data_IF_839521424900
#
_entry.id   IF_839521424900
#
_cell.length_a   1.000
_cell.length_b   1.000
_cell.length_c   1.000
_cell.angle_alpha   90.00
_cell.angle_beta   90.00
_cell.angle_gamma   90.00
#
_symmetry.space_group_name_H-M   'P 1'
#
loop_
_entity.id
_entity.type
_entity.pdbx_description
1 polymer ?
#
# COMPACT_ATOMS: atom_id res chain seq x y z
N UNK A 1 -48.32 -45.05 -78.41
CA UNK A 1 -47.91 -46.43 -77.39
C UNK A 1 -46.96 -46.14 -76.27
N UNK A 2 -47.44 -46.16 -74.99
CA UNK A 2 -46.51 -46.22 -73.52
C UNK A 2 -46.56 -45.59 -72.99
N UNK A 3 -47.22 -45.57 -71.87
CA UNK A 3 -47.11 -45.81 -70.56
C UNK A 3 -46.12 -45.23 -69.81
N UNK A 4 -46.84 -44.63 -68.43
CA UNK A 4 -46.71 -44.51 -67.10
C UNK A 4 -45.30 -43.89 -66.65
N UNK A 5 -45.48 -42.57 -66.15
CA UNK A 5 -45.45 -42.46 -64.40
C UNK A 5 -44.90 -41.11 -64.22
N UNK A 6 -46.05 -40.18 -63.74
CA UNK A 6 -45.43 -39.14 -62.77
C UNK A 6 -46.39 -39.24 -61.20
N UNK A 7 -45.32 -39.58 -60.42
CA UNK A 7 -45.40 -39.27 -59.04
C UNK A 7 -44.64 -39.97 -58.23
N UNK A 8 -43.84 -39.02 -57.19
CA UNK A 8 -43.09 -39.01 -56.20
C UNK A 8 -42.30 -37.65 -55.42
N UNK A 9 -42.89 -36.89 -54.90
CA UNK A 9 -41.95 -36.34 -54.05
C UNK A 9 -41.77 -37.10 -52.60
N UNK A 10 -40.49 -36.76 -52.13
CA UNK A 10 -40.44 -36.72 -50.47
C UNK A 10 -39.23 -37.25 -50.63
N UNK A 11 -37.60 -36.07 -50.41
CA UNK A 11 -36.59 -36.47 -49.94
C UNK A 11 -36.58 -35.58 -48.30
N UNK A 12 -37.12 -36.50 -47.48
CA UNK A 12 -36.63 -35.89 -46.19
C UNK A 12 -35.30 -36.47 -45.51
N UNK A 13 -34.40 -35.50 -45.46
CA UNK A 13 -33.03 -35.78 -44.49
C UNK A 13 -33.31 -35.78 -42.93
N UNK A 14 -33.41 -37.53 -42.63
CA UNK A 14 -33.27 -37.54 -41.35
C UNK A 14 -31.86 -37.26 -40.59
N UNK A 15 -31.17 -36.73 -40.60
CA UNK A 15 -29.66 -37.08 -40.76
C UNK A 15 -29.07 -35.29 -39.69
N UNK A 16 -30.43 -34.84 -40.33
CA UNK A 16 -29.58 -33.22 -40.22
C UNK A 16 -30.31 -32.74 -38.86
N UNK A 17 -31.75 -33.70 -38.47
CA UNK A 17 -32.68 -33.13 -37.33
C UNK A 17 -31.81 -34.12 -36.36
N UNK A 18 -31.10 -35.10 -36.89
CA UNK A 18 -30.61 -35.65 -35.02
C UNK A 18 -29.59 -35.07 -34.79
N UNK A 19 -28.49 -34.57 -35.46
CA UNK A 19 -27.46 -33.20 -35.15
C UNK A 19 -27.68 -32.43 -34.46
N UNK A 20 -28.89 -31.38 -34.70
CA UNK A 20 -29.68 -30.10 -34.03
C UNK A 20 -30.11 -31.21 -33.02
N UNK A 21 -30.60 -31.95 -32.80
CA UNK A 21 -31.57 -32.67 -31.55
C UNK A 21 -30.23 -32.80 -30.46
N UNK A 22 -28.92 -33.24 -31.16
CA UNK A 22 -27.87 -34.13 -30.13
C UNK A 22 -26.75 -32.31 -29.32
N UNK A 23 -27.05 -31.28 -30.31
CA UNK A 23 -26.69 -30.11 -29.91
C UNK A 23 -27.54 -29.42 -28.81
N UNK A 24 -28.69 -29.59 -28.83
CA UNK A 24 -29.37 -28.41 -27.92
C UNK A 24 -29.45 -29.46 -26.74
N UNK A 25 -29.07 -30.65 -26.80
CA UNK A 25 -28.94 -31.50 -25.39
C UNK A 25 -28.00 -31.23 -24.77
N UNK A 26 -26.68 -30.96 -25.65
CA UNK A 26 -25.30 -30.55 -25.08
C UNK A 26 -25.26 -29.16 -24.27
N UNK A 27 -26.34 -28.06 -25.25
CA UNK A 27 -26.28 -27.07 -24.38
C UNK A 27 -26.85 -26.52 -23.18
N UNK A 28 -27.96 -27.67 -23.24
CA UNK A 28 -29.31 -27.31 -22.40
C UNK A 28 -28.54 -28.13 -20.89
N UNK A 29 -27.89 -29.29 -21.24
CA UNK A 29 -26.61 -29.68 -19.92
C UNK A 29 -25.96 -28.60 -19.94
N UNK A 30 -25.20 -28.12 -20.37
CA UNK A 30 -24.53 -27.21 -20.41
C UNK A 30 -24.69 -25.77 -19.59
N UNK A 31 -25.90 -25.72 -19.71
CA UNK A 31 -26.61 -24.31 -19.27
C UNK A 31 -27.52 -25.20 -17.55
N UNK A 32 -28.01 -26.02 -17.88
CA UNK A 32 -28.25 -26.58 -16.44
C UNK A 32 -26.55 -26.66 -15.63
N UNK A 33 -26.15 -27.08 -15.86
CA UNK A 33 -24.80 -26.78 -15.39
C UNK A 33 -23.91 -26.07 -14.82
N UNK A 34 -24.15 -24.61 -15.68
CA UNK A 34 -23.99 -23.47 -15.45
C UNK A 34 -24.82 -22.39 -14.23
N UNK A 35 -26.15 -23.13 -14.15
CA UNK A 35 -26.96 -22.66 -13.57
C UNK A 35 -28.09 -23.81 -12.26
N UNK A 36 -27.04 -24.79 -12.58
CA UNK A 36 -27.91 -25.84 -11.07
C UNK A 36 -27.59 -24.94 -9.93
N UNK A 37 -28.67 -25.18 -8.90
CA UNK A 37 -28.45 -24.51 -8.36
C UNK A 37 -27.58 -24.92 -7.17
N UNK A 38 -27.11 -26.12 -6.64
CA UNK A 38 -26.11 -26.83 -5.96
C UNK A 38 -24.59 -26.29 -6.21
N UNK A 39 -24.11 -25.37 -7.80
CA UNK A 39 -22.67 -24.75 -7.69
C UNK A 39 -23.13 -23.52 -7.51
N UNK A 40 -24.41 -22.56 -7.67
CA UNK A 40 -24.52 -21.38 -6.91
C UNK A 40 -24.88 -21.24 -5.44
N UNK A 41 -24.94 -22.29 -4.43
CA UNK A 41 -25.16 -22.06 -3.58
C UNK A 41 -24.13 -22.85 -2.33
N UNK A 42 -23.18 -23.74 -3.06
CA UNK A 42 -22.19 -24.48 -2.92
C UNK A 42 -20.86 -23.40 -2.16
N UNK A 43 -20.71 -22.42 -2.98
CA UNK A 43 -19.47 -21.45 -2.45
C UNK A 43 -19.51 -20.90 -0.99
N UNK A 44 -20.78 -20.44 -0.59
CA UNK A 44 -21.37 -19.55 0.42
C UNK A 44 -21.35 -20.68 1.52
N UNK A 45 -21.57 -21.81 1.30
CA UNK A 45 -21.88 -22.63 2.34
C UNK A 45 -20.52 -23.15 2.81
N UNK A 46 -19.97 -23.89 1.79
CA UNK A 46 -18.16 -24.04 2.33
C UNK A 46 -17.42 -23.12 2.99
N UNK A 47 -17.17 -22.07 2.60
CA UNK A 47 -17.06 -20.88 3.62
C UNK A 47 -17.14 -20.67 4.57
N UNK A 48 -18.63 -20.43 4.59
CA UNK A 48 -19.18 -20.47 5.84
C UNK A 48 -18.95 -21.42 6.89
N UNK A 49 -18.92 -22.34 6.60
CA UNK A 49 -18.63 -23.81 7.43
C UNK A 49 -17.45 -23.86 7.68
N UNK A 50 -16.29 -23.57 7.01
CA UNK A 50 -14.25 -23.44 7.12
C UNK A 50 -14.44 -22.49 8.27
N UNK A 51 -15.28 -21.75 8.36
CA UNK A 51 -15.19 -20.24 9.22
C UNK A 51 -15.56 -20.65 10.21
N UNK A 52 -16.55 -21.39 10.65
CA UNK A 52 -17.11 -21.66 12.01
C UNK A 52 -16.21 -22.42 12.18
N UNK A 53 -15.59 -23.54 11.68
CA UNK A 53 -14.58 -24.49 12.27
C UNK A 53 -12.96 -23.77 12.70
N UNK A 54 -12.68 -22.77 11.75
CA UNK A 54 -11.64 -21.86 12.42
C UNK A 54 -12.21 -20.64 13.81
N UNK A 55 -13.74 -20.74 13.80
CA UNK A 55 -14.12 -19.94 15.14
C UNK A 55 -13.55 -20.85 16.26
N UNK A 56 -14.54 -22.22 15.82
CA UNK A 56 -14.18 -23.23 17.34
C UNK A 56 -13.05 -23.45 17.62
N UNK A 57 -11.81 -23.19 16.97
CA UNK A 57 -10.59 -23.47 17.02
C UNK A 57 -9.79 -22.32 17.12
N UNK A 58 -10.28 -21.33 17.47
CA UNK A 58 -9.42 -20.03 17.96
C UNK A 58 -9.12 -20.32 19.34
N UNK A 59 -7.80 -20.68 19.68
CA UNK A 59 -8.03 -20.87 21.20
C UNK A 59 -7.40 -19.64 22.04
N UNK A 60 -8.47 -19.02 22.93
CA UNK A 60 -7.72 -17.73 23.09
C UNK A 60 -6.30 -18.09 24.04
N UNK A 61 -5.27 -18.62 24.24
CA UNK A 61 -3.99 -18.74 24.71
C UNK A 61 -3.34 -18.18 23.77
N UNK A 62 -3.35 -17.56 22.63
CA UNK A 62 -2.37 -17.01 21.21
C UNK A 62 -3.00 -16.31 20.59
N UNK A 63 -2.46 -15.02 20.44
CA UNK A 63 -3.08 -14.47 19.54
C UNK A 63 -3.06 -15.00 17.92
N UNK A 64 -4.02 -14.91 16.94
CA UNK A 64 -3.81 -15.47 15.74
C UNK A 64 -2.78 -14.41 14.57
N UNK A 65 -2.32 -15.53 13.48
CA UNK A 65 -1.74 -14.22 12.77
C UNK A 65 -2.79 -14.09 12.05
N UNK A 66 -2.21 -12.73 11.45
CA UNK A 66 -3.83 -11.82 10.25
C UNK A 66 -2.77 -11.53 9.53
N UNK A 67 -3.46 -11.33 8.05
CA UNK A 67 -3.24 -10.94 6.86
C UNK A 67 -4.15 -9.10 6.38
N UNK A 68 -3.59 -8.87 5.27
CA UNK A 68 -4.16 -7.51 5.10
C UNK A 68 -5.71 -7.87 4.81
N UNK A 69 -6.72 -6.76 5.83
CA UNK A 69 -6.70 -5.77 5.65
C UNK A 69 -5.53 -5.66 7.42
N UNK A 70 -6.08 -6.46 8.43
CA UNK A 70 -5.14 -6.52 9.50
C UNK A 70 -3.54 -6.41 9.65
N UNK A 71 -3.23 -6.40 10.43
CA UNK A 71 -1.62 -6.27 10.98
C UNK A 71 -1.54 -6.72 12.45
N UNK A 72 -0.78 -7.68 12.53
CA UNK A 72 -0.03 -7.98 14.36
C UNK A 72 0.39 -6.89 14.53
N UNK A 73 0.71 -7.07 16.13
CA UNK A 73 1.75 -5.81 16.88
C UNK A 73 2.29 -7.07 17.55
N UNK A 74 3.51 -6.42 17.86
CA UNK A 74 4.81 -7.46 18.59
C UNK A 74 5.42 -6.73 19.89
N UNK A 75 5.69 -7.55 20.81
CA UNK A 75 6.83 -7.01 21.40
C UNK A 75 8.25 -6.54 21.11
N UNK A 76 9.00 -6.00 21.64
CA UNK A 76 10.88 -6.28 21.48
C UNK A 76 11.02 -7.69 21.33
N UNK A 77 10.34 -8.79 22.00
CA UNK A 77 11.06 -10.24 21.62
C UNK A 77 10.35 -10.60 20.67
N UNK A 78 9.24 -10.62 19.87
CA UNK A 78 8.45 -10.50 18.15
C UNK A 78 7.45 -11.15 19.03
N UNK A 79 7.00 -11.39 20.08
CA UNK A 79 5.56 -11.96 20.48
C UNK A 79 4.43 -11.33 20.19
N UNK A 80 3.78 -11.91 19.21
CA UNK A 80 2.08 -11.11 19.44
C UNK A 80 1.67 -10.65 20.95
N UNK A 81 1.00 -9.70 20.47
CA UNK A 81 0.25 -8.84 21.56
C UNK A 81 -0.76 -8.68 21.00
N UNK A 82 -2.22 -9.42 22.11
CA UNK A 82 -3.57 -9.57 22.15
C UNK A 82 -4.46 -8.45 21.47
N UNK A 83 -3.57 -7.88 20.20
CA UNK A 83 -4.37 -6.27 19.75
C UNK A 83 -4.16 -6.45 18.29
N UNK A 84 -5.15 -6.58 17.23
CA UNK A 84 -5.18 -6.95 16.17
C UNK A 84 -5.24 -5.02 15.41
N UNK A 85 -4.62 -4.37 14.49
CA UNK A 85 -4.77 -3.44 14.20
C UNK A 85 -5.43 -3.78 12.65
N UNK A 86 -6.48 -2.77 12.31
CA UNK A 86 -7.24 -2.71 11.23
C UNK A 86 -6.31 -1.28 10.42
N UNK A 87 -5.59 -1.69 9.18
CA UNK A 87 -4.46 -1.03 8.41
C UNK A 87 -4.73 -0.56 7.49
N UNK A 88 -6.07 -0.88 6.13
CA UNK A 88 -6.50 -0.56 4.99
C UNK A 88 -8.35 -0.73 5.36
N UNK A 89 -9.11 -0.42 4.32
CA UNK A 89 -9.81 -0.59 4.01
C UNK A 89 -10.14 -2.44 4.03
N UNK A 90 -11.66 -2.74 3.99
CA UNK A 90 -12.02 -4.02 3.82
C UNK A 90 -12.15 -4.48 2.19
N UNK A 91 -11.97 -5.49 1.78
CA UNK A 91 -11.84 -5.43 0.16
C UNK A 91 -12.96 -6.76 0.03
N UNK A 92 -13.28 -7.40 0.67
CA UNK A 92 -14.20 -8.55 0.57
C UNK A 92 -14.66 -9.05 1.25
N UNK A 93 -16.03 -9.61 1.54
CA UNK A 93 -17.10 -9.99 2.40
C UNK A 93 -16.11 -10.82 3.72
N UNK A 94 -14.87 -11.77 3.04
CA UNK A 94 -14.18 -12.57 4.04
C UNK A 94 -13.57 -11.38 5.08
N UNK A 95 -13.36 -10.15 4.71
CA UNK A 95 -12.69 -9.53 5.76
C UNK A 95 -13.79 -9.06 6.93
N UNK A 96 -14.63 -8.51 6.35
CA UNK A 96 -15.73 -8.20 7.47
C UNK A 96 -16.14 -9.58 8.56
N UNK A 97 -16.00 -10.69 7.92
CA UNK A 97 -16.73 -12.35 8.36
C UNK A 97 -15.37 -12.47 9.60
N UNK A 98 -13.74 -12.15 9.02
CA UNK A 98 -12.76 -12.00 10.06
C UNK A 98 -12.94 -11.02 11.17
N UNK A 99 -13.43 -9.85 10.87
CA UNK A 99 -13.28 -8.61 11.66
C UNK A 99 -14.51 -9.38 12.78
N UNK A 100 -15.40 -9.84 12.17
CA UNK A 100 -16.25 -10.01 13.53
C UNK A 100 -16.00 -11.33 14.15
N UNK A 101 -15.09 -12.72 13.93
CA UNK A 101 -14.46 -13.50 14.83
C UNK A 101 -13.73 -12.87 15.82
N UNK A 102 -12.89 -12.12 15.25
CA UNK A 102 -11.70 -11.59 15.90
C UNK A 102 -12.69 -10.92 16.66
N UNK A 103 -13.61 -9.77 16.65
CA UNK A 103 -14.44 -9.21 18.18
C UNK A 103 -14.75 -10.42 18.89
N UNK A 104 -15.34 -10.90 18.29
CA UNK A 104 -16.23 -12.52 19.13
C UNK A 104 -15.60 -13.46 19.82
N UNK A 105 -14.19 -13.11 19.18
CA UNK A 105 -13.03 -14.17 19.92
C UNK A 105 -12.44 -13.11 21.39
N UNK A 106 -12.78 -11.63 21.80
CA UNK A 106 -12.49 -10.69 22.25
C UNK A 106 -11.15 -10.14 22.45
N UNK A 107 -10.50 -9.96 20.69
CA UNK A 107 -9.53 -9.38 20.54
C UNK A 107 -9.67 -7.93 20.80
N UNK A 108 -8.58 -7.50 21.14
CA UNK A 108 -8.48 -5.90 21.04
C UNK A 108 -8.12 -5.49 19.80
N UNK A 109 -9.16 -4.69 18.86
CA UNK A 109 -8.55 -3.73 17.88
C UNK A 109 -8.28 -2.39 17.73
N UNK A 110 -7.43 -1.91 17.27
CA UNK A 110 -6.97 -0.86 17.11
C UNK A 110 -6.82 -0.40 15.68
N UNK A 111 -6.95 0.99 15.12
CA UNK A 111 -6.78 1.61 13.66
C UNK A 111 -5.70 2.04 13.82
N UNK A 112 -4.97 1.63 12.06
CA UNK A 112 -4.17 2.51 11.87
C UNK A 112 -3.64 3.14 10.32
N UNK A 113 -3.54 4.00 10.44
CA UNK A 113 -3.62 5.05 8.81
C UNK A 113 -2.33 4.77 8.21
N UNK A 114 -2.06 3.47 7.69
CA UNK A 114 -1.27 3.35 6.95
C UNK A 114 -1.26 2.60 5.69
N UNK A 115 -2.40 3.27 4.73
CA UNK A 115 -3.19 2.75 3.38
C UNK A 115 -3.62 4.14 2.72
N UNK A 116 -2.63 4.75 1.78
CA UNK A 116 -3.63 5.72 1.24
C UNK A 116 -4.22 6.83 2.42
N UNK A 117 -5.34 7.45 2.02
CA UNK A 117 -6.08 8.20 3.01
C UNK A 117 -6.60 7.25 4.20
N UNK A 118 -6.62 6.39 4.50
CA UNK A 118 -7.59 5.41 5.32
C UNK A 118 -7.05 5.82 6.63
N UNK A 119 -8.57 5.88 7.46
CA UNK A 119 -9.48 5.62 7.34
C UNK A 119 -10.46 6.79 6.76
N UNK A 120 -9.87 7.95 5.78
CA UNK A 120 -10.76 8.76 5.28
C UNK A 120 -11.18 8.10 3.62
N UNK A 121 -11.97 8.97 2.94
CA UNK A 121 -12.09 8.91 1.78
C UNK A 121 -11.15 8.23 0.58
N UNK A 122 -10.72 7.38 -0.23
CA UNK A 122 -9.45 7.05 -1.23
C UNK A 122 -10.05 7.49 -1.75
N UNK A 123 -8.85 8.96 -2.89
CA UNK A 123 -9.54 8.95 -3.98
C UNK A 123 -8.90 8.65 -5.03
N UNK A 124 -7.86 7.56 -4.82
CA UNK A 124 -7.37 6.93 -5.90
C UNK A 124 -8.30 6.23 -6.85
N UNK A 125 -8.41 6.62 -7.92
CA UNK A 125 -9.19 6.26 -9.00
C UNK A 125 -9.04 4.49 -9.38
N UNK A 126 -8.15 4.32 -9.31
CA UNK A 126 -7.71 2.59 -9.22
C UNK A 126 -7.77 2.04 -8.50
N UNK A 127 -7.87 2.68 -6.75
CA UNK A 127 -8.62 1.25 -5.70
C UNK A 127 -10.03 0.37 -6.13
N UNK A 128 -9.41 -0.75 -5.40
CA UNK A 128 -10.94 -1.68 -5.29
C UNK A 128 -12.39 -1.02 -4.61
N UNK A 129 -13.59 -0.86 -5.53
CA UNK A 129 -14.56 -0.04 -4.48
C UNK A 129 -15.12 -0.64 -4.06
N UNK A 130 -14.70 -1.92 -3.21
CA UNK A 130 -16.03 -2.92 -2.42
C UNK A 130 -15.94 -2.09 -1.18
N UNK A 131 -15.27 -1.35 -0.31
CA UNK A 131 -15.43 0.00 0.71
C UNK A 131 -15.97 0.84 0.66
N UNK A 132 -16.32 1.31 -0.41
CA UNK A 132 -16.99 2.55 -0.89
C UNK A 132 -18.94 2.42 -0.76
N UNK A 133 -18.94 1.01 -1.49
CA UNK A 133 -20.31 0.29 -1.37
C UNK A 133 -20.50 -0.43 -0.22
N UNK A 134 -20.00 -0.90 0.97
CA UNK A 134 -20.20 -1.41 2.34
C UNK A 134 -20.20 -0.39 3.14
N UNK A 135 -19.69 0.83 2.61
CA UNK A 135 -19.68 2.30 3.86
C UNK A 135 -19.29 1.95 5.20
N UNK A 136 -18.67 0.95 5.50
CA UNK A 136 -17.72 0.67 6.65
C UNK A 136 -17.76 2.17 7.81
N UNK A 137 -18.02 1.83 8.92
CA UNK A 137 -17.32 3.04 9.56
C UNK A 137 -16.43 2.60 11.05
N UNK A 138 -14.90 2.36 10.03
CA UNK A 138 -13.88 2.12 10.99
C UNK A 138 -13.43 2.76 11.89
N UNK A 139 -13.75 3.64 12.25
CA UNK A 139 -13.88 4.85 13.59
C UNK A 139 -14.50 3.93 14.64
N UNK A 140 -16.02 3.19 14.23
CA UNK A 140 -16.24 2.96 15.25
C UNK A 140 -15.90 1.27 15.74
N UNK A 141 -15.55 0.82 15.04
CA UNK A 141 -15.22 -0.48 14.85
C UNK A 141 -14.02 -0.46 15.39
N UNK A 142 -12.90 0.50 16.27
CA UNK A 142 -12.19 0.41 17.20
C UNK A 142 -12.18 0.78 18.11
N UNK A 143 -11.17 0.43 19.08
CA UNK A 143 -10.90 1.37 20.59
C UNK A 143 -10.14 2.80 20.63
N UNK A 144 -8.81 2.44 19.62
CA UNK A 144 -8.09 3.80 19.80
C UNK A 144 -7.63 3.96 18.49
N UNK A 145 -7.18 4.74 17.66
CA UNK A 145 -6.78 4.83 16.34
C UNK A 145 -5.05 5.36 16.22
N UNK A 146 -4.27 4.90 15.72
CA UNK A 146 -2.76 5.20 15.18
C UNK A 146 -2.81 6.49 14.06
N UNK A 147 -2.88 7.66 13.65
CA UNK A 147 -2.89 8.45 12.67
C UNK A 147 -1.52 8.69 12.03
N UNK A 148 -1.24 9.18 11.29
CA UNK A 148 -0.38 10.14 10.10
C UNK A 148 -0.58 11.52 9.52
N UNK A 149 -1.96 11.49 9.70
CA UNK A 149 -2.06 12.90 9.26
C UNK A 149 -1.66 13.95 9.98
N UNK A 150 -1.37 15.65 8.91
CA UNK A 150 -0.43 16.64 9.76
C UNK A 150 -2.20 17.63 10.54
N UNK A 151 -3.22 17.23 10.19
CA UNK A 151 -4.75 17.65 10.50
C UNK A 151 -5.72 16.23 10.65
N UNK A 152 -6.09 15.73 11.62
CA UNK A 152 -6.62 14.03 11.61
C UNK A 152 -7.86 14.33 11.36
N UNK A 153 -8.10 15.58 11.00
CA UNK A 153 -9.72 15.62 10.30
C UNK A 153 -10.92 16.05 11.73
N UNK A 154 -12.29 15.99 11.53
CA UNK A 154 -13.26 16.22 12.07
C UNK A 154 -13.81 14.28 12.81
N UNK A 155 -13.00 13.56 11.89
CA UNK A 155 -13.96 12.41 12.05
C UNK A 155 -12.68 11.55 13.61
N UNK A 156 -11.80 11.74 13.14
CA UNK A 156 -10.59 11.59 14.03
C UNK A 156 -10.99 12.21 15.56
N UNK A 157 -10.85 13.55 14.98
CA UNK A 157 -10.42 14.30 16.13
C UNK A 157 -11.61 14.62 16.97
N UNK A 158 -13.35 14.40 17.12
CA UNK A 158 -14.20 14.24 17.66
C UNK A 158 -14.65 12.81 18.04
N UNK A 159 -13.80 12.13 17.74
CA UNK A 159 -14.24 10.56 17.95
C UNK A 159 -14.52 9.91 19.41
N UNK A 160 -13.97 10.88 20.35
CA UNK A 160 -13.95 10.08 21.43
C UNK A 160 -12.48 9.48 21.47
N UNK A 161 -12.07 8.46 20.77
CA UNK A 161 -10.91 7.64 20.69
C UNK A 161 -9.67 8.02 21.05
N UNK A 162 -8.92 7.37 21.99
CA UNK A 162 -7.29 7.79 21.78
C UNK A 162 -6.37 7.37 21.02
N UNK A 163 -5.52 8.99 20.55
CA UNK A 163 -5.07 8.87 19.37
C UNK A 163 -3.79 9.15 19.59
N UNK A 164 -2.54 8.19 18.82
CA UNK A 164 -1.18 8.03 18.23
C UNK A 164 -1.36 8.87 16.77
N UNK A 165 -0.29 10.15 17.00
CA UNK A 165 0.58 10.48 15.96
C UNK A 165 1.49 9.83 15.72
N UNK A 166 1.77 8.72 14.51
CA UNK A 166 3.05 7.91 14.37
C UNK A 166 2.38 7.09 13.23
N UNK A 167 3.68 7.16 11.83
CA UNK A 167 3.53 6.46 10.66
C UNK A 167 4.25 5.00 10.82
N UNK A 168 4.00 3.87 10.38
CA UNK A 168 4.55 2.26 10.19
C UNK A 168 5.97 2.86 10.50
N UNK A 169 6.59 3.21 9.17
CA UNK A 169 7.46 3.32 8.99
C UNK A 169 8.47 3.95 9.90
N UNK A 170 8.32 4.97 10.95
CA UNK A 170 8.87 5.44 12.05
C UNK A 170 9.55 3.94 12.71
N UNK A 171 9.01 2.83 12.56
CA UNK A 171 9.43 1.41 13.67
C UNK A 171 10.33 1.07 12.70
N UNK A 172 10.86 1.43 11.61
CA UNK A 172 12.13 0.70 10.78
C UNK A 172 13.64 0.55 11.70
N UNK A 173 13.58 -0.50 11.65
CA UNK A 173 15.18 -1.11 12.42
C UNK A 173 15.96 0.23 11.80
N UNK A 174 16.53 0.84 12.66
CA UNK A 174 17.72 1.26 12.62
C UNK A 174 19.41 0.61 12.50
N UNK A 175 18.99 -0.89 12.57
CA UNK A 175 20.72 -1.58 12.54
C UNK A 175 20.71 -2.40 11.08
N UNK A 176 19.50 -2.28 10.62
CA UNK A 176 19.41 -3.18 9.56
C UNK A 176 19.68 -2.25 7.97
N UNK A 177 19.36 -1.00 8.38
CA UNK A 177 20.10 0.04 7.28
C UNK A 177 20.93 0.98 7.83
N UNK A 178 22.12 0.74 7.46
CA UNK A 178 23.30 1.61 7.67
C UNK A 178 23.66 2.24 6.30
N UNK A 179 24.74 3.21 5.95
CA UNK A 179 24.96 3.62 4.75
C UNK A 179 26.59 2.56 4.69
N UNK A 180 26.78 1.62 3.34
CA UNK A 180 27.53 1.31 3.30
C UNK A 180 28.83 2.26 2.49
N UNK A 181 30.02 2.39 3.87
CA UNK A 181 31.00 3.88 2.54
C UNK A 181 31.36 3.19 1.58
N UNK A 182 31.31 2.11 1.39
CA UNK A 182 32.23 1.79 -0.34
C UNK A 182 31.19 1.81 -1.59
N UNK A 183 30.19 2.72 -1.03
CA UNK A 183 29.36 2.71 -2.30
C UNK A 183 29.46 4.65 -2.72
N UNK A 184 29.84 4.27 -3.93
CA UNK A 184 30.22 5.85 -4.49
C UNK A 184 28.75 6.56 -4.54
N UNK A 185 28.85 7.68 -4.87
CA UNK A 185 27.69 8.48 -5.45
C UNK A 185 27.45 8.62 -6.63
N UNK A 186 27.04 8.27 -7.67
CA UNK A 186 26.74 8.33 -9.06
C UNK A 186 25.34 9.54 -9.63
N UNK A 187 24.77 9.71 -8.53
CA UNK A 187 23.56 10.28 -9.28
C UNK A 187 23.03 11.21 -8.16
N UNK A 188 22.42 12.29 -8.68
CA UNK A 188 21.82 13.33 -7.56
C UNK A 188 20.60 13.05 -6.76
N UNK A 189 19.83 12.52 -7.31
CA UNK A 189 18.40 11.71 -7.21
C UNK A 189 17.93 10.26 -7.30
N UNK A 190 16.85 9.93 -6.80
CA UNK A 190 16.32 8.57 -7.28
C UNK A 190 14.59 9.12 -6.96
N UNK A 191 13.97 8.64 -7.62
CA UNK A 191 12.24 8.44 -7.65
C UNK A 191 11.64 7.24 -7.93
N UNK A 192 10.76 6.87 -7.44
CA UNK A 192 10.20 5.33 -7.46
C UNK A 192 8.91 5.52 -8.05
N UNK A 193 8.39 5.02 -8.60
CA UNK A 193 7.34 5.00 -9.47
C UNK A 193 7.03 3.64 -10.50
N UNK A 194 6.86 2.62 -9.79
CA UNK A 194 6.32 1.29 -10.57
C UNK A 194 6.06 1.42 -11.42
N UNK A 195 6.25 0.34 -13.05
CA UNK A 195 5.08 0.46 -14.03
C UNK A 195 3.64 -0.29 -13.77
N UNK A 196 2.96 -0.14 -14.27
CA UNK A 196 1.13 0.19 -14.09
C UNK A 196 0.81 -0.75 -14.96
N UNK A 197 1.42 -0.98 -16.59
CA UNK A 197 0.88 -1.60 -17.30
C UNK A 197 2.19 -1.60 -18.51
N UNK A 198 1.67 -2.16 -19.10
CA UNK A 198 3.01 -2.01 -20.74
C UNK A 198 2.47 -0.95 -21.50
N UNK A 199 1.46 0.05 -21.12
CA UNK A 199 1.36 1.37 -22.32
C UNK A 199 1.35 2.42 -21.89
N UNK A 200 1.88 2.17 -20.40
CA UNK A 200 2.33 3.78 -19.65
C UNK A 200 0.79 4.31 -19.46
N UNK A 201 -0.35 3.72 -19.12
CA UNK A 201 -1.24 4.35 -18.84
C UNK A 201 -1.51 4.76 -17.67
N UNK A 202 -2.32 5.87 -17.05
CA UNK A 202 -2.62 6.28 -15.94
C UNK A 202 -3.03 4.59 -14.79
N UNK A 203 -2.21 4.38 -13.99
CA UNK A 203 -2.85 3.40 -13.08
C UNK A 203 -2.42 3.34 -11.39
N UNK A 204 -2.49 2.04 -10.77
CA UNK A 204 -2.12 2.86 -9.21
C UNK A 204 -1.08 3.36 -8.50
N UNK A 205 0.40 3.14 -8.68
CA UNK A 205 1.64 3.60 -8.72
C UNK A 205 1.36 5.30 -9.69
N UNK A 206 1.13 5.30 -10.72
CA UNK A 206 0.80 7.06 -11.42
C UNK A 206 0.10 7.60 -10.40
N UNK A 207 -1.06 7.48 -9.87
CA UNK A 207 -1.23 8.23 -8.69
C UNK A 207 -1.18 8.21 -7.86
N UNK A 208 -0.19 6.97 -6.96
CA UNK A 208 -0.18 7.25 -5.21
C UNK A 208 1.58 7.86 -5.28
N UNK A 209 2.05 7.27 -6.76
CA UNK A 209 3.20 8.44 -6.88
C UNK A 209 3.49 9.21 -7.15
N UNK A 210 2.50 10.23 -7.97
CA UNK A 210 2.19 11.10 -8.41
C UNK A 210 2.96 11.58 -9.62
N UNK A 211 3.28 10.55 -10.65
CA UNK A 211 3.84 10.68 -11.83
C UNK A 211 3.61 12.24 -12.83
N UNK A 212 2.76 12.57 -12.74
CA UNK A 212 1.70 14.10 -13.09
C UNK A 212 2.84 14.73 -13.07
N UNK A 213 3.08 15.25 -11.37
CA UNK A 213 4.14 16.09 -11.14
C UNK A 213 5.28 15.84 -10.89
N UNK A 214 5.58 14.66 -10.94
CA UNK A 214 7.00 14.04 -11.16
C UNK A 214 7.41 14.61 -12.37
N UNK A 215 6.60 14.44 -13.71
CA UNK A 215 7.58 14.61 -14.85
C UNK A 215 7.30 16.59 -15.22
N UNK A 216 6.64 17.31 -14.38
CA UNK A 216 6.40 18.53 -14.49
C UNK A 216 7.85 18.97 -13.26
N UNK A 217 8.17 18.54 -12.44
CA UNK A 217 9.22 18.87 -11.70
C UNK A 217 10.85 18.04 -11.91
N UNK A 218 10.40 17.38 -13.32
CA UNK A 218 11.66 16.64 -13.84
C UNK A 218 12.06 17.38 -14.72
N UNK A 219 11.43 18.63 -15.60
CA UNK A 219 11.43 19.02 -16.51
C UNK A 219 12.39 20.88 -15.82
N UNK A 220 12.32 21.08 -14.29
CA UNK A 220 12.79 21.78 -14.15
C UNK A 220 14.26 21.32 -13.20
N UNK A 221 14.17 20.39 -12.94
CA UNK A 221 15.66 19.09 -12.51
C UNK A 221 16.52 19.10 -13.20
N UNK A 222 15.55 18.70 -14.50
CA UNK A 222 16.73 18.45 -15.88
C UNK A 222 17.25 19.42 -16.52
N UNK A 223 16.34 20.73 -16.51
CA UNK A 223 16.36 21.59 -17.47
C UNK A 223 17.69 22.66 -16.78
N UNK A 224 17.18 23.18 -15.82
CA UNK A 224 17.87 24.45 -14.99
C UNK A 224 18.92 23.80 -14.23
N UNK A 225 18.63 22.75 -13.35
CA UNK A 225 19.64 21.99 -12.36
C UNK A 225 20.63 21.05 -12.83
N UNK A 226 20.36 20.63 -13.88
CA UNK A 226 21.20 19.67 -14.57
C UNK A 226 21.14 18.23 -13.99
N UNK A 227 20.03 17.91 -12.87
CA UNK A 227 20.14 16.79 -12.37
C UNK A 227 20.54 15.72 -12.33
N UNK A 228 21.16 14.74 -12.37
CA UNK A 228 21.43 13.35 -12.29
C UNK A 228 20.36 12.70 -12.16
N UNK A 229 19.89 11.81 -12.59
CA UNK A 229 18.41 11.18 -11.92
C UNK A 229 18.67 9.43 -12.06
N UNK A 230 18.02 8.54 -10.93
CA UNK A 230 17.52 7.41 -10.99
C UNK A 230 15.95 7.42 -10.69
N UNK A 231 15.17 6.65 -12.03
CA UNK A 231 13.96 6.35 -11.71
C UNK A 231 13.42 4.91 -11.93
N UNK A 232 13.25 4.19 -10.66
CA UNK A 232 12.96 2.94 -10.92
C UNK A 232 11.25 2.64 -11.00
N UNK A 233 11.17 2.25 -12.06
CA UNK A 233 10.26 2.27 -13.11
C UNK A 233 9.93 3.14 -13.84
N UNK A 234 8.55 2.96 -14.44
CA UNK A 234 8.28 4.26 -15.83
C UNK A 234 8.92 3.79 -16.83
N UNK A 235 9.49 2.13 -17.09
CA UNK A 235 10.29 1.85 -18.10
C UNK A 235 10.11 2.12 -19.23
N UNK A 236 8.74 2.54 -19.58
CA UNK A 236 8.05 2.38 -21.16
C UNK A 236 7.07 4.07 -21.25
N UNK A 237 7.23 4.34 -20.32
CA UNK A 237 7.11 5.89 -19.98
C UNK A 237 7.95 6.84 -20.84
N UNK A 238 7.53 8.06 -21.40
CA UNK A 238 7.99 9.33 -21.94
C UNK A 238 8.00 10.32 -21.13
N UNK A 239 8.72 10.64 -20.57
CA UNK A 239 8.72 12.27 -20.01
C UNK A 239 9.85 13.60 -20.91
N UNK A 240 9.85 14.49 -20.31
CA UNK A 240 11.05 15.40 -20.71
C UNK A 240 12.16 15.29 -20.97
N UNK A 241 12.76 15.66 -22.58
CA UNK A 241 13.45 15.26 -23.60
C UNK A 241 15.14 16.26 -22.85
N UNK A 242 14.78 17.24 -21.89
CA UNK A 242 15.91 17.71 -20.83
C UNK A 242 16.93 16.80 -20.21
N UNK A 243 16.19 15.86 -19.70
CA UNK A 243 16.52 14.75 -18.97
C UNK A 243 17.56 13.62 -19.78
N UNK A 244 17.29 13.66 -21.26
CA UNK A 244 17.78 12.73 -21.62
C UNK A 244 19.62 12.40 -21.67
N UNK A 245 19.72 11.74 -21.42
CA UNK A 245 21.01 11.01 -21.40
C UNK A 245 21.41 11.21 -19.98
N UNK A 246 20.79 12.40 -19.24
CA UNK A 246 21.05 12.51 -17.38
C UNK A 246 20.27 11.57 -16.49
N UNK A 247 19.24 11.36 -17.02
CA UNK A 247 18.09 10.22 -16.19
C UNK A 247 17.95 9.22 -16.52
N UNK A 248 18.57 7.88 -15.99
CA UNK A 248 17.98 6.51 -16.35
C UNK A 248 17.34 6.07 -15.43
N UNK A 249 16.54 5.13 -16.21
CA UNK A 249 15.46 4.49 -15.58
C UNK A 249 15.72 3.07 -15.72
N UNK A 250 14.74 2.51 -14.62
CA UNK A 250 15.43 0.75 -14.55
C UNK A 250 14.30 0.04 -14.13
N UNK A 251 14.35 -0.45 -14.51
CA UNK A 251 12.90 -1.36 -14.20
C UNK A 251 12.56 -1.82 -12.77
N UNK A 252 11.38 -2.50 -12.12
CA UNK A 252 11.71 -3.22 -10.60
C UNK A 252 12.63 -3.50 -10.02
N UNK A 253 13.81 -3.16 -9.42
CA UNK A 253 14.86 -4.07 -8.30
C UNK A 253 14.18 -4.70 -6.80
N UNK A 254 14.57 -5.88 -7.44
CA UNK A 254 14.96 -6.93 -6.17
C UNK A 254 15.65 -6.35 -4.71
N UNK A 255 14.75 -6.40 -3.71
CA UNK A 255 15.42 -5.19 -2.71
C UNK A 255 16.74 -4.98 -2.19
N UNK A 256 17.62 -5.84 -2.51
CA UNK A 256 19.04 -5.77 -2.55
C UNK A 256 19.62 -4.42 -3.06
N UNK A 257 19.04 -4.85 -4.68
CA UNK A 257 19.50 -4.60 -5.61
C UNK A 257 19.28 -2.36 -5.25
N UNK A 258 17.73 -2.25 -4.94
CA UNK A 258 17.01 -1.11 -4.94
C UNK A 258 17.92 -0.63 -3.92
N UNK A 259 18.38 -1.15 -2.68
CA UNK A 259 18.80 -0.59 -1.23
C UNK A 259 20.06 -0.22 -1.88
N UNK A 260 20.82 -0.83 -2.46
CA UNK A 260 22.17 -0.54 -3.61
C UNK A 260 21.91 0.31 -4.14
N UNK A 261 21.35 0.57 -5.14
CA UNK A 261 20.98 2.02 -6.20
C UNK A 261 20.00 3.48 -5.45
N UNK A 262 19.64 2.92 -4.33
CA UNK A 262 19.34 4.19 -3.49
C UNK A 262 20.70 4.93 -2.88
N UNK A 263 21.37 4.18 -2.41
CA UNK A 263 22.65 4.16 -1.88
C UNK A 263 23.71 5.13 -2.62
N UNK A 264 23.60 5.05 -3.99
CA UNK A 264 24.07 5.68 -5.00
C UNK A 264 23.89 7.15 -5.44
N UNK A 265 22.58 7.44 -4.54
CA UNK A 265 21.80 8.59 -5.17
C UNK A 265 22.10 9.56 -3.81
N UNK A 266 22.14 11.09 -4.12
CA UNK A 266 22.42 11.79 -2.96
C UNK A 266 21.55 12.46 -1.90
N UNK A 267 20.03 12.60 -3.06
CA UNK A 267 18.50 12.24 -2.29
C UNK A 267 17.33 11.64 -2.48
N UNK A 268 16.57 11.68 -1.95
CA UNK A 268 15.39 11.53 -2.27
C UNK A 268 14.23 12.27 -2.88
N UNK A 269 13.82 12.05 -4.26
CA UNK A 269 12.68 12.68 -4.81
C UNK A 269 11.22 12.11 -4.27
N UNK A 270 10.44 12.54 -3.26
CA UNK A 270 9.09 12.17 -3.03
C UNK A 270 7.83 12.94 -3.43
N UNK A 271 7.38 13.13 -4.61
CA UNK A 271 6.40 14.01 -5.13
C UNK A 271 4.79 13.56 -4.77
N UNK A 272 5.30 11.84 -4.42
CA UNK A 272 3.46 11.42 -3.41
C UNK A 272 2.89 12.23 -2.62
N UNK A 273 1.57 12.28 -2.82
CA UNK A 273 0.44 13.06 -2.26
C UNK A 273 -0.31 11.97 -1.45
N UNK A 274 -0.63 10.47 -1.81
CA UNK A 274 -1.54 9.93 -1.12
C UNK A 274 -0.50 8.37 -0.92
N UNK A 275 0.24 9.08 0.17
CA UNK A 275 1.03 7.54 0.86
C UNK A 275 1.45 8.36 2.36
N UNK A 276 0.56 7.26 3.06
CA UNK A 276 0.47 6.95 4.58
C UNK A 276 1.73 7.00 5.25
N UNK A 277 2.34 6.01 4.43
CA UNK A 277 3.99 5.17 5.33
C UNK A 277 4.62 5.27 4.48
N UNK A 278 5.31 6.51 4.25
CA UNK A 278 6.48 5.79 2.90
C UNK A 278 7.46 5.41 3.41
N UNK A 279 7.76 3.76 3.42
CA UNK A 279 8.94 3.46 3.88
C UNK A 279 10.01 3.73 3.42
N UNK A 280 10.40 4.00 1.99
CA UNK A 280 11.65 4.93 1.37
C UNK A 280 11.67 5.86 1.53
N UNK A 281 11.34 6.96 2.58
CA UNK A 281 11.46 8.14 2.92
C UNK A 281 12.61 7.25 4.12
N UNK A 282 12.21 6.75 5.03
CA UNK A 282 12.93 6.13 6.26
C UNK A 282 14.12 5.56 6.11
N UNK A 283 14.01 4.58 4.74
CA UNK A 283 15.28 4.21 4.06
C UNK A 283 16.17 5.07 3.92
N UNK A 284 16.12 6.25 2.86
CA UNK A 284 16.77 6.98 2.51
C UNK A 284 17.58 8.01 3.74
N UNK A 285 16.76 8.40 4.88
CA UNK A 285 16.99 8.64 6.13
C UNK A 285 17.97 7.92 6.26
N UNK A 286 17.84 7.07 6.65
CA UNK A 286 18.70 5.77 7.59
C UNK A 286 20.03 5.67 6.67
N UNK A 287 20.16 5.93 5.10
CA UNK A 287 21.12 6.03 4.36
C UNK A 287 21.80 7.27 4.40
N UNK A 288 21.72 7.94 5.34
CA UNK A 288 22.03 9.27 5.70
C UNK A 288 22.12 10.12 4.12
N UNK A 289 20.55 9.87 3.35
CA UNK A 289 19.90 10.56 2.23
C UNK A 289 18.92 11.61 2.77
N UNK A 290 19.45 13.10 2.51
CA UNK A 290 18.05 14.07 2.60
C UNK A 290 17.12 13.40 1.88
N UNK A 291 16.11 14.12 2.00
CA UNK A 291 14.84 13.66 1.20
C UNK A 291 14.00 15.01 1.00
N UNK A 292 13.55 14.71 -0.46
CA UNK A 292 12.96 16.42 -1.39
C UNK A 292 11.06 15.60 -1.22
N UNK A 293 10.42 15.88 -0.29
CA UNK A 293 9.06 15.52 -0.25
C UNK A 293 8.00 16.92 -0.31
N UNK A 294 7.37 16.16 -1.50
CA UNK A 294 5.48 17.06 -1.38
C UNK A 294 5.28 17.37 -0.02
N UNK A 295 5.13 18.75 0.19
CA UNK A 295 3.94 19.51 1.56
C UNK A 295 2.83 18.59 1.91
N UNK A 296 2.13 18.20 0.84
CA UNK A 296 0.68 17.86 1.29
C UNK A 296 0.88 16.30 0.93
N UNK A 297 1.88 15.62 1.43
CA UNK A 297 2.41 13.80 1.52
C UNK A 297 1.27 13.44 2.55
N UNK A 298 0.68 12.53 2.34
CA UNK A 298 -0.75 12.40 3.98
C UNK A 298 0.05 11.77 4.98
N UNK A 299 1.40 11.01 4.70
CA UNK A 299 2.39 10.34 6.04
C UNK A 299 3.40 10.60 5.72
N UNK A 300 4.56 10.25 6.63
CA UNK A 300 6.18 10.67 6.39
C UNK A 300 5.87 12.09 6.56
N UNK A 301 5.57 13.25 6.44
CA UNK A 301 6.05 14.21 6.95
C UNK A 301 6.61 14.99 8.13
N UNK A 302 6.34 13.98 9.13
CA UNK A 302 6.76 14.38 10.57
C UNK A 302 8.56 13.60 10.23
N UNK A 303 9.24 13.40 9.29
CA UNK A 303 10.49 13.19 9.75
C UNK A 303 10.83 14.28 8.87
N UNK A 304 10.43 14.99 7.97
CA UNK A 304 11.08 16.31 7.33
C UNK A 304 11.71 17.07 7.79
N UNK A 305 12.46 17.75 8.59
CA UNK A 305 13.12 18.83 9.25
C UNK A 305 13.64 19.87 8.14
N UNK A 306 13.10 20.93 7.60
CA UNK A 306 14.30 21.66 7.01
C UNK A 306 15.46 21.95 7.40
N UNK A 307 16.45 21.88 6.36
CA UNK A 307 17.95 21.99 6.98
C UNK A 307 18.77 20.89 7.25
N UNK A 308 17.34 19.62 8.26
CA UNK A 308 18.48 18.28 9.02
C UNK A 308 18.03 17.35 8.26
N UNK A 309 16.98 17.09 8.09
CA UNK A 309 16.64 15.90 7.41
C UNK A 309 15.81 15.42 5.83
N UNK A 310 15.89 17.13 5.57
CA UNK A 310 15.18 17.17 4.24
C UNK A 310 14.70 18.62 3.63
N UNK A 311 13.98 18.74 2.56
CA UNK A 311 13.13 19.79 2.16
C UNK A 311 11.78 19.81 1.77
N UNK A 312 11.34 20.40 2.07
CA UNK A 312 9.31 20.29 1.40
C UNK A 312 9.56 20.88 -0.09
N UNK A 313 7.96 20.59 -0.78
CA UNK A 313 7.82 21.47 -2.33
C UNK A 313 6.20 21.05 -2.16
N UNK A 314 6.05 21.88 -3.05
CA UNK A 314 4.48 21.53 -3.66
C UNK A 314 4.30 21.39 -5.35
N UNK A 315 4.95 22.19 -5.94
CA UNK A 315 4.49 21.92 -7.32
C UNK A 315 6.27 22.28 -8.13
N UNK A 316 6.20 21.87 -9.53
CA UNK A 316 7.29 22.72 -10.24
C UNK A 316 7.89 24.29 -9.97
N UNK A 317 6.78 25.13 -9.66
CA UNK A 317 7.19 26.21 -9.27
C UNK A 317 7.99 26.78 -8.02
N UNK A 318 7.58 25.84 -7.68
CA UNK A 318 8.14 25.79 -5.78
C UNK A 318 9.54 25.13 -5.30
N UNK A 319 9.52 24.46 -6.40
CA UNK A 319 10.80 22.60 -6.27
C UNK A 319 11.92 23.46 -6.51
N UNK A 320 12.28 25.14 -7.47
CA UNK A 320 13.56 25.21 -6.82
C UNK A 320 14.57 26.07 -5.86
N UNK A 321 13.38 26.97 -4.82
CA UNK A 321 13.83 27.02 -3.56
C UNK A 321 14.46 25.89 -3.13
N UNK A 322 13.36 24.52 -2.59
CA UNK A 322 13.83 23.88 -2.24
C UNK A 322 14.91 22.83 -2.94
N UNK A 323 15.17 22.75 -4.17
CA UNK A 323 17.02 22.10 -4.43
C UNK A 323 17.96 23.33 -4.10
N UNK A 324 17.84 24.38 -4.09
CA UNK A 324 18.81 25.70 -3.91
C UNK A 324 19.03 25.00 -2.82
N UNK A 325 18.30 24.82 -1.41
CA UNK A 325 18.35 24.22 -0.15
C UNK A 325 19.32 23.03 -0.19
N UNK A 326 18.41 21.97 -0.87
CA UNK A 326 19.42 20.79 -0.57
C UNK A 326 20.50 20.65 -1.45
N UNK A 327 20.80 21.15 -2.40
CA UNK A 327 22.31 21.20 -3.39
C UNK A 327 22.99 22.11 -2.84
N UNK A 328 22.71 23.28 -1.56
CA UNK A 328 23.68 24.13 -1.29
C UNK A 328 24.65 23.39 -0.44
N UNK A 329 26.21 23.63 -0.46
CA UNK A 329 27.16 23.09 0.14
C UNK A 329 27.03 23.74 1.68
N UNK A 330 26.72 24.78 1.82
CA UNK A 330 26.91 25.36 3.06
C UNK A 330 25.88 24.44 4.06
N UNK A 331 24.02 23.86 3.46
CA UNK A 331 23.75 22.93 4.67
C UNK A 331 24.16 21.57 4.85
N UNK A 332 24.43 21.15 5.71
CA UNK A 332 24.49 19.84 6.26
C UNK A 332 23.36 19.25 6.63
N UNK A 333 23.32 18.55 5.80
CA UNK A 333 21.69 17.23 6.41
C UNK A 333 22.33 16.53 7.16
N UNK A 334 21.51 15.78 8.34
CA UNK A 334 22.19 14.35 8.89
C UNK A 334 20.79 13.49 8.98
N UNK A 335 20.42 13.19 8.01
CA UNK A 335 18.92 12.56 8.46
C UNK A 335 19.18 10.94 8.96
N UNK A 336 20.07 10.75 8.83
CA UNK A 336 19.93 9.38 10.12
C UNK A 336 20.30 9.59 11.12
N UNK A 337 21.23 10.63 11.61
CA UNK A 337 21.51 11.09 13.27
C UNK A 337 19.93 11.49 13.79
N UNK A 338 19.17 12.11 13.24
CA UNK A 338 18.08 12.80 13.68
C UNK A 338 17.33 11.24 13.84
N UNK A 339 17.29 10.56 12.56
CA UNK A 339 16.21 9.26 12.55
C UNK A 339 16.66 8.14 14.10
N UNK A 340 17.76 8.16 14.25
CA UNK A 340 18.05 7.83 15.46
C UNK A 340 17.84 7.93 16.65
N UNK A 341 18.00 8.98 16.45
CA UNK A 341 17.94 9.99 17.65
C UNK A 341 16.38 10.14 18.49
N UNK A 342 15.29 10.23 17.13
CA UNK A 342 14.33 10.26 17.24
C UNK A 342 12.73 9.56 16.74
N UNK A 343 13.43 8.37 16.39
CA UNK A 343 12.54 7.51 15.45
C UNK A 343 12.89 5.82 15.79
N UNK A 344 12.40 5.06 14.99
CA UNK A 344 12.99 3.47 15.46
C UNK A 344 12.09 2.88 16.94
N UNK A 345 12.45 1.59 16.85
CA UNK A 345 12.01 0.75 17.80
C UNK A 345 12.37 1.50 19.50
N UNK A 346 13.46 2.21 19.71
CA UNK A 346 13.64 2.94 21.08
C UNK A 346 13.47 4.15 20.98
N UNK A 347 12.67 4.26 20.25
CA UNK A 347 11.54 5.85 20.16
C UNK A 347 10.08 5.87 20.21
N UNK A 348 10.21 5.51 18.42
CA UNK A 348 8.98 5.57 18.41
C UNK A 348 7.90 4.01 19.09
N UNK A 349 9.00 2.67 18.83
CA UNK A 349 8.48 1.67 19.45
C UNK A 349 8.16 1.66 21.05
N UNK A 350 8.64 2.43 21.70
CA UNK A 350 8.68 2.67 23.16
C UNK A 350 7.53 3.91 23.19
N UNK A 351 6.84 4.55 22.80
CA UNK A 351 5.91 5.36 22.39
C UNK A 351 4.44 4.39 22.31
N UNK A 352 4.63 3.94 21.24
CA UNK A 352 3.64 2.63 20.75
C UNK A 352 3.71 1.96 22.02
N UNK A 353 4.62 1.38 22.54
CA UNK A 353 4.21 0.39 23.72
C UNK A 353 3.57 1.24 24.66
N UNK A 354 3.72 2.58 25.03
CA UNK A 354 3.29 3.18 26.05
C UNK A 354 1.82 3.46 25.84
N UNK A 355 1.38 4.02 24.87
CA UNK A 355 0.01 4.00 24.19
C UNK A 355 -0.60 2.94 24.49
N UNK A 356 -0.27 1.59 23.89
CA UNK A 356 -0.86 0.45 23.86
C UNK A 356 -0.94 -0.04 25.92
N UNK A 357 -0.17 0.31 26.08
CA UNK A 357 -0.18 -0.16 27.47
C UNK A 357 -1.59 0.53 28.42
N UNK A 358 -1.86 1.66 28.21
CA UNK A 358 -2.61 2.64 28.56
C UNK A 358 -3.85 2.64 28.11
N UNK A 359 -3.96 2.17 26.95
CA UNK A 359 -5.57 2.34 26.47
C UNK A 359 -5.76 0.61 26.52
N UNK A 360 -4.77 -0.03 26.95
CA UNK A 360 -5.52 -1.71 26.70
C UNK A 360 -4.61 -2.52 28.00
N UNK A 361 -5.58 -2.75 29.35
CA UNK A 361 -5.05 -2.61 30.30
C UNK A 361 -4.73 -4.17 30.69
N UNK A 362 -5.18 -4.92 29.59
CA UNK A 362 -5.34 -6.39 29.71
C UNK A 362 -4.45 -7.15 28.87
N UNK A 363 -3.46 -6.35 28.27
CA UNK A 363 -2.46 -6.87 27.11
C UNK A 363 -1.70 -7.81 27.66
N UNK A 364 -1.58 -9.28 26.73
CA UNK A 364 -1.19 -10.80 27.31
C UNK A 364 0.51 -10.46 27.62
N UNK A 365 1.09 -8.98 27.65
CA UNK A 365 2.50 -9.10 27.99
C UNK A 365 2.92 -7.61 28.41
N UNK A 366 2.48 -7.67 29.82
CA UNK A 366 2.40 -5.95 30.49
C UNK A 366 3.65 -5.47 30.51
N UNK A 367 4.98 -6.35 30.99
CA UNK A 367 6.04 -5.48 30.53
C UNK A 367 6.66 -5.22 29.49
N UNK A 368 5.91 -5.16 28.53
CA UNK A 368 6.62 -4.58 27.41
C UNK A 368 7.27 -3.07 27.56
N UNK A 369 8.49 -2.88 27.08
CA UNK A 369 9.13 -1.82 26.65
C UNK A 369 8.95 -1.18 24.94
N UNK A 370 8.95 -1.76 24.17
CA UNK A 370 8.82 -1.66 22.65
C UNK A 370 7.82 -2.60 22.37
N UNK A 371 7.37 -1.85 21.00
CA UNK A 371 5.72 -2.37 20.25
C UNK A 371 6.80 -2.01 19.06
N UNK A 372 6.45 -2.92 17.58
CA UNK A 372 6.41 -2.62 16.56
C UNK A 372 5.04 -3.66 15.32
N UNK A 373 4.98 -3.09 14.30
CA UNK A 373 3.49 -3.20 13.50
C UNK A 373 4.46 -4.42 12.33
#
# INVERSE_FOLDING_TARGET
MLYDRCMKRSNYKPLEWMVLGCILIVIFYLLYKLFSPELLLSEPYNVKKRFQESMDNMSKEEPPSVEFPFKNIYDEQGRKLNIICISAPFRETNHELLYESYKNAGWNIIGISSYLEFPYKINNPHEDRFHEERKHDYVSMVSAWIHCFRDPGYKLQYSGLPLLLMSEADLKNVEHYKPDPSIQKQYDFIYICLDDNEQCTPGWNWYIRSWDLAKQCLEVMCSKYHLKGVIVGRTNCEFTDKCTGIVKTVPFLPFHEFQTEMQKCRFLFAPNVSDASPRVITEAMLYDMPVLVNQNIVGGWTNVISGVTGEFFTNEHDISPALDRILSPEVKYSPREWFVNHRGLEHSGKELAQFLKTNYPNINHPDIQHAYI
#
